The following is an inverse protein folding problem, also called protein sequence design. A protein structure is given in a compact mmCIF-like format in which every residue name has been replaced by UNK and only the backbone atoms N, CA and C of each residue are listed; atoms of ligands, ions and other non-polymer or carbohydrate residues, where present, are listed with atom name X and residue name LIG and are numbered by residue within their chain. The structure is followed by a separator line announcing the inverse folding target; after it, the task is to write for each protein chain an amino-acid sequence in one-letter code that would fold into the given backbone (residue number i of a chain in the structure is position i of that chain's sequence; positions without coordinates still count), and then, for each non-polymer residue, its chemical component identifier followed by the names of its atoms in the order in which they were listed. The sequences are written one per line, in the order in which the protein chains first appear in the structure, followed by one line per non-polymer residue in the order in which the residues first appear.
data_IF_958434730990
#
_entry.id   IF_958434730990
#
_cell.length_a   1.000
_cell.length_b   1.000
_cell.length_c   1.000
_cell.angle_alpha   90.00
_cell.angle_beta   90.00
_cell.angle_gamma   90.00
#
_symmetry.space_group_name_H-M   'P 1'
#
loop_
_entity.id
_entity.type
_entity.pdbx_description
1 polymer ?
#
# COMPACT_ATOMS: atom_id res chain seq x y z
N UNK A 1 -16.82 63.88 -45.30
CA UNK A 1 -17.72 63.25 -44.71
C UNK A 1 -17.30 61.96 -43.97
N UNK A 2 -17.32 62.09 -42.95
CA UNK A 2 -16.93 60.32 -42.23
C UNK A 2 -15.78 59.87 -41.97
N UNK A 3 -14.84 59.51 -41.04
CA UNK A 3 -13.85 59.09 -40.63
C UNK A 3 -14.15 57.47 -40.78
N UNK A 4 -13.09 56.61 -41.20
CA UNK A 4 -12.77 55.11 -40.95
C UNK A 4 -11.87 54.29 -40.73
N UNK A 5 -11.86 53.92 -39.29
CA UNK A 5 -10.53 53.61 -38.14
C UNK A 5 -9.86 52.93 -38.57
N UNK A 6 -8.37 53.11 -38.43
CA UNK A 6 -7.56 52.24 -37.92
C UNK A 6 -7.08 50.90 -37.25
N UNK A 7 -7.03 49.93 -37.75
CA UNK A 7 -6.14 49.17 -36.46
C UNK A 7 -5.26 48.05 -37.23
N UNK A 8 -3.99 47.85 -37.47
CA UNK A 8 -2.85 46.82 -37.56
C UNK A 8 -3.43 45.90 -36.01
N UNK A 9 -3.96 44.08 -36.90
CA UNK A 9 -3.87 43.24 -35.97
C UNK A 9 -2.05 43.16 -35.49
N UNK A 10 -1.91 43.15 -34.10
CA UNK A 10 -0.41 43.31 -34.13
C UNK A 10 -0.70 41.80 -33.10
N UNK A 11 -0.30 40.82 -33.75
CA UNK A 11 0.12 39.01 -33.67
C UNK A 11 0.94 39.03 -32.46
N UNK A 12 0.65 39.19 -31.19
CA UNK A 12 1.83 39.50 -29.76
C UNK A 12 1.38 37.62 -29.36
N UNK A 13 2.52 36.82 -29.87
CA UNK A 13 3.12 35.71 -29.84
C UNK A 13 3.04 35.81 -28.31
N UNK A 14 2.08 35.50 -27.63
CA UNK A 14 3.07 34.86 -25.65
C UNK A 14 3.32 33.71 -26.22
N UNK A 15 4.61 33.77 -25.78
CA UNK A 15 5.29 32.29 -25.34
C UNK A 15 5.18 31.71 -23.97
N UNK A 16 4.56 31.33 -23.65
CA UNK A 16 4.17 30.59 -22.58
C UNK A 16 5.39 29.86 -22.31
N UNK A 17 6.49 30.28 -21.01
CA UNK A 17 7.19 29.59 -20.70
C UNK A 17 6.55 28.22 -20.25
N UNK A 18 6.18 27.02 -20.37
CA UNK A 18 5.81 25.92 -19.32
C UNK A 18 6.81 25.61 -18.48
N UNK A 19 6.87 26.38 -17.51
CA UNK A 19 7.74 25.45 -16.14
C UNK A 19 7.25 24.15 -15.81
N UNK A 20 7.91 23.50 -16.41
CA UNK A 20 8.58 22.36 -15.89
C UNK A 20 9.01 22.13 -14.04
N UNK A 21 8.00 22.23 -13.58
CA UNK A 21 7.77 22.19 -12.40
C UNK A 21 8.03 20.79 -11.68
N UNK A 22 9.66 20.45 -11.77
CA UNK A 22 9.91 18.83 -11.17
C UNK A 22 9.78 18.96 -9.66
N UNK A 23 8.62 18.68 -9.24
CA UNK A 23 8.38 18.55 -8.18
C UNK A 23 9.86 17.59 -7.47
N UNK A 24 10.42 18.19 -6.35
CA UNK A 24 11.60 17.24 -6.01
C UNK A 24 10.79 16.56 -4.75
N UNK A 25 11.69 15.50 -5.29
CA UNK A 25 10.78 14.62 -3.71
C UNK A 25 10.99 14.67 -2.64
N UNK A 26 10.06 14.82 -1.86
CA UNK A 26 10.93 15.53 -0.13
C UNK A 26 11.36 13.63 0.03
N UNK A 27 12.25 14.25 1.30
CA UNK A 27 11.99 13.32 2.53
C UNK A 27 11.08 12.51 2.69
N UNK A 28 9.83 13.30 2.94
CA UNK A 28 8.81 12.95 3.30
C UNK A 28 8.24 12.35 2.34
N UNK A 29 8.91 11.39 1.59
CA UNK A 29 8.43 10.50 0.21
C UNK A 29 8.96 8.91 0.10
N UNK A 30 9.95 9.21 0.98
CA UNK A 30 10.89 7.76 0.93
C UNK A 30 10.88 6.85 2.36
N UNK A 31 10.71 5.83 1.93
CA UNK A 31 10.72 5.08 3.48
C UNK A 31 11.13 3.61 3.49
N UNK A 32 11.73 3.04 4.50
CA UNK A 32 12.49 2.10 4.88
C UNK A 32 12.17 0.47 3.93
N UNK A 33 11.01 0.63 3.94
CA UNK A 33 10.18 -0.56 3.71
C UNK A 33 8.86 -0.34 3.22
N UNK A 34 8.39 -0.75 2.19
CA UNK A 34 7.62 -1.08 1.73
C UNK A 34 6.73 -2.65 1.45
N UNK A 35 5.88 -2.30 2.76
CA UNK A 35 5.40 -3.78 3.22
C UNK A 35 3.60 -4.43 2.84
N UNK A 36 3.81 -5.01 1.98
CA UNK A 36 2.62 -5.94 1.54
C UNK A 36 2.57 -7.17 2.58
N UNK A 37 1.51 -7.05 3.96
CA UNK A 37 1.09 -8.48 4.44
C UNK A 37 0.04 -9.08 3.41
N UNK A 38 0.20 -10.29 2.93
CA UNK A 38 -0.71 -10.67 2.16
C UNK A 38 -1.19 -11.88 2.42
N UNK A 39 -2.35 -12.24 3.22
CA UNK A 39 -2.92 -12.97 4.12
C UNK A 39 -3.84 -14.09 3.65
N UNK A 40 -3.96 -15.26 3.69
CA UNK A 40 -5.22 -16.14 3.11
C UNK A 40 -6.35 -16.13 3.85
N UNK A 41 -7.45 -15.82 3.10
CA UNK A 41 -8.36 -16.66 3.60
C UNK A 41 -9.87 -17.11 2.86
N UNK A 42 -8.61 -18.39 2.26
CA UNK A 42 -9.39 -19.60 2.22
C UNK A 42 -10.10 -20.40 2.66
N UNK A 43 -10.76 -21.51 2.45
CA UNK A 43 -12.14 -22.03 3.31
C UNK A 43 -11.22 -23.62 3.77
N UNK A 44 -9.65 -23.64 3.38
CA UNK A 44 -8.87 -24.66 4.23
C UNK A 44 -8.82 -23.96 5.62
N UNK A 45 -8.61 -22.46 5.60
CA UNK A 45 -8.36 -21.80 6.99
C UNK A 45 -9.84 -21.81 7.59
N UNK A 46 -10.08 -22.50 9.25
CA UNK A 46 -10.99 -22.26 9.62
C UNK A 46 -10.94 -20.87 10.55
N UNK A 47 -12.13 -20.45 11.13
CA UNK A 47 -12.28 -18.98 11.35
C UNK A 47 -11.22 -18.56 13.11
N UNK A 48 -10.86 -19.85 13.94
CA UNK A 48 -10.00 -19.75 14.82
C UNK A 48 -8.27 -19.47 14.50
N UNK A 49 -8.03 -20.34 13.67
CA UNK A 49 -6.95 -20.23 12.71
C UNK A 49 -6.81 -18.88 11.83
N UNK A 50 -7.87 -18.32 11.60
CA UNK A 50 -7.86 -16.92 10.81
C UNK A 50 -7.82 -15.49 12.53
N UNK A 51 -8.66 -15.89 13.24
CA UNK A 51 -8.67 -15.18 14.39
C UNK A 51 -6.95 -14.60 14.92
N UNK A 52 -6.47 -16.20 14.73
CA UNK A 52 -4.67 -16.44 15.44
C UNK A 52 -3.85 -15.79 14.87
N UNK A 53 -4.07 -15.79 13.23
CA UNK A 53 -3.10 -15.53 12.62
C UNK A 53 -3.57 -13.56 12.33
N UNK A 54 -4.62 -13.21 12.66
CA UNK A 54 -4.70 -11.90 12.63
C UNK A 54 -4.36 -10.93 13.88
N UNK A 55 -4.92 -11.83 14.86
CA UNK A 55 -3.85 -11.67 16.13
C UNK A 55 -2.38 -11.73 16.29
N UNK A 56 -1.93 -12.36 15.92
CA UNK A 56 -0.73 -12.17 15.72
C UNK A 56 0.28 -11.83 15.13
N UNK A 57 -0.26 -10.99 14.06
CA UNK A 57 -0.08 -9.29 13.23
C UNK A 57 -0.27 -8.33 13.85
N UNK A 58 -1.54 -8.19 15.39
CA UNK A 58 -1.90 -7.12 15.78
C UNK A 58 -0.67 -7.16 16.45
N UNK A 59 0.08 -8.29 17.32
CA UNK A 59 0.44 -8.69 18.68
C UNK A 59 2.16 -8.24 18.12
N UNK A 60 2.45 -8.54 16.59
CA UNK A 60 3.77 -8.42 15.88
C UNK A 60 3.74 -6.44 15.66
N UNK A 61 2.72 -5.99 15.26
CA UNK A 61 2.67 -4.50 14.61
C UNK A 61 3.10 -3.65 15.44
N UNK A 62 2.35 -3.93 16.88
CA UNK A 62 2.64 -3.51 18.44
C UNK A 62 3.67 -3.76 19.57
N UNK A 63 4.34 -4.58 19.01
CA UNK A 63 5.42 -5.48 19.63
C UNK A 63 6.75 -4.22 19.61
N UNK A 64 6.91 -3.92 20.98
CA UNK A 64 8.37 -2.79 21.30
C UNK A 64 9.34 -2.81 20.43
N UNK A 65 10.04 -4.28 20.07
CA UNK A 65 11.35 -4.30 19.18
C UNK A 65 10.99 -4.37 17.84
N UNK A 66 9.19 -4.21 17.23
CA UNK A 66 8.95 -4.12 15.50
C UNK A 66 9.23 -2.56 16.00
N UNK A 67 8.86 -1.68 16.60
CA UNK A 67 8.98 -0.15 16.53
C UNK A 67 9.91 -0.14 16.68
N UNK A 68 11.15 -0.15 17.25
CA UNK A 68 12.04 0.14 17.77
C UNK A 68 13.27 0.18 16.51
N UNK A 69 12.42 -1.77 15.94
CA UNK A 69 13.12 -1.67 14.07
C UNK A 69 12.58 -0.57 13.26
N UNK A 70 11.65 0.02 12.92
CA UNK A 70 11.09 0.82 12.44
C UNK A 70 11.61 2.70 12.80
N UNK A 71 11.88 2.25 13.82
CA UNK A 71 12.35 3.98 14.58
C UNK A 71 13.75 4.59 13.72
N UNK A 72 14.87 2.57 14.44
CA UNK A 72 16.31 2.98 14.17
C UNK A 72 16.56 2.73 12.79
N UNK A 73 15.60 2.86 11.72
CA UNK A 73 15.82 3.05 10.05
C UNK A 73 16.38 4.36 9.52
N UNK A 74 17.06 3.79 8.76
CA UNK A 74 17.83 5.37 7.81
C UNK A 74 16.97 6.38 7.66
N UNK A 75 15.52 6.12 8.08
CA UNK A 75 14.24 6.82 7.20
C UNK A 75 13.37 6.76 8.19
N UNK A 76 13.92 6.20 9.34
CA UNK A 76 12.86 5.76 10.56
C UNK A 76 11.45 5.40 10.48
N UNK A 77 10.97 4.83 9.52
CA UNK A 77 9.97 5.01 8.78
C UNK A 77 9.46 3.65 7.81
N UNK A 78 8.44 3.18 8.22
CA UNK A 78 8.04 2.23 6.78
C UNK A 78 6.64 2.35 6.34
N UNK A 79 6.25 2.00 5.03
CA UNK A 79 5.11 2.08 4.62
C UNK A 79 4.29 0.39 4.61
N UNK A 80 3.44 0.27 4.89
CA UNK A 80 2.53 -0.90 5.09
C UNK A 80 0.61 -0.99 5.04
N UNK A 81 0.17 -1.88 4.41
CA UNK A 81 -1.13 -2.41 3.96
C UNK A 81 -1.21 -3.46 3.91
N UNK A 82 -2.51 -4.18 4.27
CA UNK A 82 -2.48 -5.33 4.69
C UNK A 82 -3.75 -5.46 3.89
N UNK A 83 -3.65 -7.37 2.54
CA UNK A 83 -4.50 -7.41 1.97
C UNK A 83 -4.78 -8.95 2.37
N UNK A 84 -6.22 -9.15 2.32
CA UNK A 84 -6.74 -10.90 1.92
C UNK A 84 -6.58 -11.47 0.48
N UNK A 85 -6.18 -12.62 0.46
CA UNK A 85 -6.41 -13.49 -0.30
C UNK A 85 -7.30 -14.71 -0.42
N UNK A 86 -7.65 -15.45 -1.86
CA UNK A 86 -7.91 -16.82 -1.57
C UNK A 86 -7.94 -17.08 -2.76
N UNK A 87 -8.74 -17.88 -3.31
CA UNK A 87 -8.92 -18.26 -5.18
C UNK A 87 -8.97 -17.10 -6.08
N UNK A 88 -8.54 -17.46 -7.58
CA UNK A 88 -9.02 -16.37 -8.89
C UNK A 88 -10.20 -15.35 -8.32
N UNK A 89 -9.33 -14.03 -8.35
CA UNK A 89 -10.76 -13.15 -8.26
C UNK A 89 -10.87 -12.82 -6.83
N UNK A 90 -10.05 -13.36 -6.05
CA UNK A 90 -10.43 -13.42 -4.09
C UNK A 90 -9.52 -12.74 -3.58
N UNK A 91 -9.01 -11.15 -4.28
CA UNK A 91 -8.14 -10.23 -3.55
C UNK A 91 -8.63 -8.79 -3.52
N UNK A 92 -8.25 -8.56 -1.77
CA UNK A 92 -9.11 -7.47 -1.30
C UNK A 92 -7.78 -6.79 -0.74
N UNK A 93 -7.33 -4.83 -0.65
CA UNK A 93 -7.18 -4.52 0.14
C UNK A 93 -8.17 -4.27 1.06
N UNK A 94 -7.76 -4.69 2.51
CA UNK A 94 -8.28 -4.76 3.94
C UNK A 94 -8.10 -3.55 4.87
N UNK A 95 -6.62 -3.46 4.68
CA UNK A 95 -6.57 -1.78 5.12
C UNK A 95 -5.42 -1.37 4.15
N UNK A 96 -5.63 -0.52 3.65
CA UNK A 96 -5.18 0.62 2.58
C UNK A 96 -3.58 1.06 3.13
N UNK A 97 -3.03 1.29 2.19
CA UNK A 97 -1.50 1.88 2.66
C UNK A 97 -1.65 3.00 3.90
N UNK A 98 -0.63 2.58 4.53
CA UNK A 98 -0.06 3.43 6.03
C UNK A 98 1.48 3.61 6.03
N UNK A 99 1.60 5.11 6.50
CA UNK A 99 2.91 5.08 7.05
C UNK A 99 3.12 5.05 8.48
N UNK A 100 4.18 4.50 9.08
CA UNK A 100 4.48 4.29 10.17
C UNK A 100 5.67 4.37 10.60
N UNK A 101 5.59 5.75 11.81
CA UNK A 101 6.95 6.37 11.85
C UNK A 101 7.05 6.33 13.38
N UNK A 102 5.97 5.72 14.38
CA UNK A 102 6.19 5.86 15.34
C UNK A 102 5.09 4.52 15.96
N UNK A 103 5.02 4.58 17.59
CA UNK A 103 4.24 3.83 18.37
C UNK A 103 2.72 3.85 17.74
N UNK A 104 2.27 5.28 17.71
CA UNK A 104 0.80 5.55 17.73
C UNK A 104 0.59 5.23 16.26
N UNK A 105 1.31 5.30 15.40
CA UNK A 105 0.62 5.08 13.87
C UNK A 105 0.55 3.43 14.08
N UNK A 106 1.62 2.93 14.71
CA UNK A 106 1.66 1.24 14.58
C UNK A 106 0.80 0.48 14.96
N UNK A 107 0.09 1.26 16.29
CA UNK A 107 -0.99 0.96 17.04
C UNK A 107 -2.47 0.95 16.00
N UNK A 108 -3.02 2.60 15.22
CA UNK A 108 -3.53 2.98 14.96
C UNK A 108 -3.78 1.81 13.30
N UNK A 109 -2.87 1.16 13.15
CA UNK A 109 -2.44 0.33 11.22
C UNK A 109 -3.13 -1.17 12.36
N UNK A 110 -2.81 -0.99 13.41
CA UNK A 110 -2.76 -2.71 13.97
C UNK A 110 -4.35 -2.68 14.52
N UNK A 111 -5.34 -1.74 15.02
CA UNK A 111 -6.63 -1.42 15.65
C UNK A 111 -7.09 -1.98 13.97
N UNK A 112 -7.05 -1.34 12.95
CA UNK A 112 -7.82 -1.18 11.53
C UNK A 112 -8.06 -2.81 11.46
N UNK A 113 -6.65 -3.17 10.90
CA UNK A 113 -6.68 -5.07 11.11
C UNK A 113 -6.83 -6.01 11.74
N UNK A 114 -7.12 -5.66 13.22
CA UNK A 114 -7.63 -6.24 14.47
C UNK A 114 -9.26 -6.13 14.23
N UNK A 115 -10.22 -4.93 13.89
CA UNK A 115 -11.13 -4.75 13.95
C UNK A 115 -12.08 -5.03 12.41
N UNK A 116 -11.23 -4.92 11.39
CA UNK A 116 -11.61 -5.85 9.90
C UNK A 116 -12.76 -7.12 9.84
N UNK A 117 -13.49 -7.49 9.30
CA UNK A 117 -14.50 -8.41 9.58
C UNK A 117 -13.53 -9.74 9.17
N UNK A 118 -13.52 -10.64 9.53
CA UNK A 118 -13.20 -12.01 9.37
C UNK A 118 -13.84 -12.74 8.13
N UNK A 119 -13.25 -12.74 6.76
CA UNK A 119 -14.16 -13.60 5.74
C UNK A 119 -13.18 -14.95 5.23
N UNK A 120 -14.33 -15.55 4.88
CA UNK A 120 -13.54 -16.82 4.00
C UNK A 120 -14.25 -17.02 2.52
N UNK A 121 -13.31 -17.61 1.55
CA UNK A 121 -13.68 -17.47 0.41
C UNK A 121 -12.70 -19.03 -0.11
N UNK A 122 -13.41 -19.09 -1.60
CA UNK A 122 -12.89 -20.52 -1.96
C UNK A 122 -11.82 -20.52 -2.90
N UNK A 123 -10.92 -21.74 -2.65
CA UNK A 123 -9.90 -21.69 -3.65
C UNK A 123 -8.26 -21.00 -2.79
N UNK A 124 -6.96 -21.60 -3.46
CA UNK A 124 -6.05 -20.97 -2.76
C UNK A 124 -5.26 -20.59 -4.01
N UNK A 125 -4.93 -19.37 -4.14
CA UNK A 125 -4.08 -18.85 -5.69
C UNK A 125 -3.14 -18.00 -4.94
N UNK A 126 -1.83 -19.03 -4.38
CA UNK A 126 -0.67 -17.64 -4.24
C UNK A 126 -0.35 -16.73 -5.07
N UNK A 127 -0.26 -17.69 -6.58
CA UNK A 127 0.32 -16.91 -7.41
C UNK A 127 -0.58 -15.47 -8.03
N UNK A 128 -1.78 -15.47 -7.79
CA UNK A 128 -2.84 -14.47 -8.14
C UNK A 128 -2.06 -13.69 -6.87
N UNK A 129 -2.31 -13.88 -5.38
CA UNK A 129 -2.63 -12.78 -4.24
C UNK A 129 -0.67 -12.33 -4.35
N UNK A 130 0.24 -13.11 -4.73
CA UNK A 130 1.16 -12.85 -5.33
C UNK A 130 1.38 -11.46 -5.73
N UNK A 131 0.42 -11.60 -7.39
CA UNK A 131 0.22 -10.51 -8.50
C UNK A 131 -0.04 -9.53 -8.16
N UNK A 132 -1.45 -9.71 -7.52
CA UNK A 132 -1.90 -8.29 -7.16
C UNK A 132 -1.12 -7.50 -5.83
N UNK A 133 -0.35 -8.51 -5.22
CA UNK A 133 0.58 -8.06 -3.98
C UNK A 133 1.53 -6.97 -4.50
N UNK A 134 1.77 -7.61 -5.37
CA UNK A 134 3.40 -6.87 -6.66
C UNK A 134 2.62 -5.43 -7.11
N UNK A 135 1.54 -5.71 -7.51
CA UNK A 135 0.81 -4.16 -8.16
C UNK A 135 0.61 -3.29 -7.59
N UNK A 136 0.69 -3.51 -6.16
CA UNK A 136 0.10 -2.49 -4.74
C UNK A 136 1.44 -1.23 -4.70
N UNK A 137 2.55 -2.35 -5.18
CA UNK A 137 3.43 -0.89 -4.69
C UNK A 137 3.44 0.77 -6.14
N UNK A 138 3.11 0.30 -6.65
CA UNK A 138 2.69 1.59 -8.09
C UNK A 138 1.63 2.24 -7.29
N UNK A 139 0.76 1.75 -6.03
CA UNK A 139 0.26 3.11 -5.91
C UNK A 139 0.08 3.34 -3.85
N UNK A 140 1.29 2.58 -3.61
CA UNK A 140 2.06 3.23 -2.36
C UNK A 140 1.87 4.75 -2.07
N UNK A 141 2.27 5.36 -3.11
CA UNK A 141 2.33 7.04 -2.85
C UNK A 141 4.02 7.03 -2.30
N UNK A 142 4.71 6.61 -2.25
CA UNK A 142 6.25 6.33 -1.40
C UNK A 142 7.13 5.93 -2.46
N UNK A 143 8.45 5.78 -2.11
CA UNK A 143 9.35 5.15 -2.58
C UNK A 143 10.00 4.54 -1.35
N UNK A 144 9.57 2.97 -1.36
CA UNK A 144 10.93 2.33 -0.14
C UNK A 144 12.14 2.10 -0.64
N UNK A 145 12.89 2.13 0.26
CA UNK A 145 14.67 1.12 -0.08
C UNK A 145 14.78 0.05 -0.36
N UNK A 146 13.48 -0.66 0.38
CA UNK A 146 13.07 -2.36 -0.06
C UNK A 146 11.59 -2.25 -0.33
N UNK A 147 11.20 -3.27 -1.15
CA UNK A 147 9.71 -3.67 -1.17
C UNK A 147 9.79 -5.30 -0.52
N UNK A 148 9.15 -5.63 -0.02
CA UNK A 148 8.51 -6.94 0.92
C UNK A 148 6.79 -7.37 0.81
N UNK A 149 7.12 -8.57 0.29
CA UNK A 149 5.44 -9.18 0.09
C UNK A 149 5.77 -10.45 1.09
N UNK A 150 4.98 -10.25 2.92
CA UNK A 150 4.73 -11.18 3.87
C UNK A 150 3.55 -12.26 2.92
N UNK A 151 3.42 -12.87 2.85
CA UNK A 151 2.98 -14.06 2.34
C UNK A 151 2.41 -14.97 3.18
N UNK A 152 1.14 -15.18 3.86
CA UNK A 152 1.02 -16.28 5.15
C UNK A 152 -0.21 -16.98 4.23
N UNK A 153 -0.12 -18.34 4.50
CA UNK A 153 -1.56 -19.25 4.05
C UNK A 153 -0.81 -20.79 4.46
N UNK A 154 -1.98 -21.34 4.95
CA UNK A 154 -1.72 -22.77 4.86
C UNK A 154 -2.00 -24.12 4.04
N UNK A 155 -2.33 -23.56 3.30
CA UNK A 155 -2.10 -24.82 1.53
C UNK A 155 -1.20 -24.45 0.56
N UNK A 156 -0.90 -25.77 -0.41
CA UNK A 156 -0.27 -25.52 -1.67
C UNK A 156 -1.39 -24.24 -2.46
N UNK A 157 -0.47 -23.57 -3.47
CA UNK A 157 -1.25 -23.44 -4.67
C UNK A 157 -1.88 -24.05 -4.95
N UNK A 158 -3.15 -24.16 -5.42
CA UNK A 158 -4.23 -24.75 -5.75
C UNK A 158 -5.15 -24.72 -6.98
N UNK A 159 -5.22 -23.49 -7.47
CA UNK A 159 -5.51 -22.41 -8.19
C UNK A 159 -4.69 -21.54 -9.05
N UNK A 160 -4.92 -21.42 -10.20
CA UNK A 160 -4.07 -20.28 -10.72
C UNK A 160 -2.47 -20.99 -11.90
N UNK A 161 -1.67 -20.21 -11.81
CA UNK A 161 -0.26 -20.23 -12.31
C UNK A 161 0.26 -21.18 -11.10
#
# INVERSE_FOLDING_TARGET
MRLMKINPIRAVVAMAALGLSTAAASAADYVDLELVLAVDISRSMDYDELRLQRQGYVEALTHPDVIQAIESGPNGRIAITYVEWAGTGYQSVVVPWAVISNREEARAFAARVGVAPIGRERGTSISQGLGFAAQLFDSSGVTGLRRAIDISGDGPNNIGL
#
